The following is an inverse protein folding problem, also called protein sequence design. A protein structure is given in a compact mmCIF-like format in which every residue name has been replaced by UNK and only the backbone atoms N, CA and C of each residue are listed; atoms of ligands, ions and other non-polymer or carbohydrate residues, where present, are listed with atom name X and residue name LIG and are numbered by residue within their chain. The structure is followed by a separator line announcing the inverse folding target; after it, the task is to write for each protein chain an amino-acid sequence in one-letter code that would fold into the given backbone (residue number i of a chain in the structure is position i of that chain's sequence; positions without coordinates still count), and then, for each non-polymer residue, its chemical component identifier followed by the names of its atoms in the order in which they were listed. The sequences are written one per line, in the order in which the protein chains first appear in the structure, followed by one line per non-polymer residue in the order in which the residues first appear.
data_IF_926021354142
#
_entry.id   IF_926021354142
#
_cell.length_a   1.000
_cell.length_b   1.000
_cell.length_c   1.000
_cell.angle_alpha   90.00
_cell.angle_beta   90.00
_cell.angle_gamma   90.00
#
_symmetry.space_group_name_H-M   'P 1'
#
loop_
_entity.id
_entity.type
_entity.pdbx_description
1 polymer ?
#
# COMPACT_ATOMS: atom_id res chain seq x y z
N UNK A 1 31.87 47.45 55.74
CA UNK A 1 32.20 47.76 54.55
C UNK A 1 31.75 46.76 53.49
N UNK A 2 31.77 47.84 52.40
CA UNK A 2 31.64 47.28 51.02
C UNK A 2 31.26 46.12 50.36
N UNK A 3 30.66 44.98 50.06
CA UNK A 3 29.89 45.56 48.48
C UNK A 3 28.92 44.33 48.01
N UNK A 4 28.19 44.09 47.66
CA UNK A 4 26.97 43.61 46.94
C UNK A 4 26.92 42.38 46.16
N UNK A 5 25.48 42.35 45.65
CA UNK A 5 25.20 41.55 43.95
C UNK A 5 25.83 39.84 43.80
N UNK A 6 24.60 38.85 43.39
CA UNK A 6 24.51 39.36 42.15
C UNK A 6 22.88 38.13 41.86
N UNK A 7 22.14 38.38 41.42
CA UNK A 7 20.68 38.24 40.83
C UNK A 7 21.20 37.22 39.91
N UNK A 8 21.09 36.18 40.36
CA UNK A 8 20.79 35.12 38.92
C UNK A 8 19.52 34.46 38.27
N UNK A 9 19.23 34.97 37.25
CA UNK A 9 18.27 34.77 35.96
C UNK A 9 18.22 33.09 35.61
N UNK A 10 17.45 32.33 36.47
CA UNK A 10 17.47 30.93 35.94
C UNK A 10 16.47 31.24 34.51
N UNK A 11 16.77 31.23 33.32
CA UNK A 11 16.12 31.18 32.00
C UNK A 11 15.52 29.12 32.39
N UNK A 12 14.21 29.20 32.48
CA UNK A 12 13.75 27.92 32.53
C UNK A 12 13.58 27.92 30.52
N UNK A 13 14.02 27.18 29.71
CA UNK A 13 13.99 27.13 28.28
C UNK A 13 12.47 26.16 27.93
N UNK A 14 11.44 25.98 28.45
CA UNK A 14 10.48 24.41 27.96
C UNK A 14 10.25 24.59 26.45
N UNK A 15 11.69 23.92 25.94
CA UNK A 15 11.30 22.75 24.93
C UNK A 15 10.01 22.00 24.41
N UNK A 16 8.64 22.52 24.41
CA UNK A 16 7.92 22.41 24.04
C UNK A 16 7.74 21.34 22.68
N UNK A 17 8.41 20.56 22.74
CA UNK A 17 8.22 19.33 21.53
C UNK A 17 6.88 18.90 20.72
N UNK A 18 6.70 19.24 19.33
CA UNK A 18 5.73 19.59 18.83
C UNK A 18 5.74 18.03 18.67
N UNK A 19 4.83 17.16 18.94
CA UNK A 19 4.58 15.42 18.38
C UNK A 19 3.60 15.77 17.43
N UNK A 20 4.44 15.56 16.37
CA UNK A 20 3.70 15.71 15.28
C UNK A 20 3.13 14.05 15.27
N UNK A 21 1.71 13.81 15.22
CA UNK A 21 0.31 12.95 15.12
C UNK A 21 0.54 12.09 13.87
N UNK A 22 1.19 11.30 13.54
CA UNK A 22 1.11 10.78 12.15
C UNK A 22 -0.80 10.29 12.01
N UNK A 23 -1.32 11.02 11.18
CA UNK A 23 -3.16 10.74 11.49
C UNK A 23 -2.94 9.96 10.34
N UNK A 24 -3.14 8.15 10.42
CA UNK A 24 -3.25 7.08 9.97
C UNK A 24 -4.73 7.17 9.54
N UNK A 25 -5.00 7.88 8.57
CA UNK A 25 -6.56 7.42 7.85
C UNK A 25 -6.69 5.97 7.36
N UNK A 26 -7.47 5.59 8.08
CA UNK A 26 -8.01 4.15 7.10
C UNK A 26 -8.05 4.61 6.04
N UNK A 27 -7.30 3.33 5.35
CA UNK A 27 -7.22 3.35 4.01
C UNK A 27 -8.36 3.26 3.43
N UNK A 28 -9.84 3.63 2.77
CA UNK A 28 -11.03 3.76 2.23
C UNK A 28 -11.05 2.28 1.54
N UNK A 29 -11.96 1.19 1.41
CA UNK A 29 -11.78 0.24 0.09
C UNK A 29 -11.33 0.85 -0.84
N UNK A 30 -11.30 0.72 -1.50
CA UNK A 30 -11.38 0.86 -3.33
C UNK A 30 -11.24 -0.23 -3.80
N UNK A 31 -12.61 0.36 -4.63
CA UNK A 31 -13.34 -1.21 -5.52
C UNK A 31 -13.24 -0.40 -7.34
N UNK A 32 -12.90 -1.18 -8.12
CA UNK A 32 -12.53 -1.05 -9.15
C UNK A 32 -12.38 -2.43 -10.32
N UNK A 33 -12.00 -2.15 -11.48
CA UNK A 33 -11.66 -3.43 -12.12
C UNK A 33 -9.94 -3.61 -12.04
N UNK A 34 -10.22 -5.25 -12.10
CA UNK A 34 -8.86 -6.15 -11.65
C UNK A 34 -8.84 -6.65 -13.05
N UNK A 35 -7.23 -6.79 -13.61
CA UNK A 35 -6.84 -7.52 -14.71
C UNK A 35 -5.59 -8.55 -13.91
N UNK A 36 -4.90 -9.27 -14.64
CA UNK A 36 -3.60 -10.21 -14.32
C UNK A 36 -2.50 -10.18 -15.36
N UNK A 37 -1.54 -10.31 -14.60
CA UNK A 37 -0.01 -10.31 -15.73
C UNK A 37 1.02 -11.36 -15.24
N UNK A 38 1.41 -12.20 -16.47
CA UNK A 38 2.63 -13.19 -16.06
C UNK A 38 4.15 -11.86 -16.67
N UNK A 39 4.79 -11.28 -16.04
CA UNK A 39 6.00 -11.10 -16.80
C UNK A 39 7.27 -12.25 -17.14
N UNK A 40 8.08 -11.73 -17.82
CA UNK A 40 9.29 -12.54 -18.04
C UNK A 40 10.44 -11.37 -17.37
N UNK A 41 9.86 -10.13 -16.85
CA UNK A 41 11.36 -9.46 -16.42
C UNK A 41 11.17 -9.19 -14.58
N UNK A 42 12.19 -8.33 -14.53
CA UNK A 42 11.83 -7.62 -12.91
C UNK A 42 10.54 -6.45 -13.01
N UNK A 43 10.60 -6.78 -11.92
CA UNK A 43 9.12 -5.80 -11.52
C UNK A 43 9.37 -4.51 -10.88
N UNK A 44 9.37 -3.03 -10.96
CA UNK A 44 8.95 -2.16 -10.80
C UNK A 44 10.29 -1.96 -9.42
N UNK A 45 9.76 -3.01 -8.29
CA UNK A 45 10.10 -2.92 -7.13
C UNK A 45 12.01 -3.91 -7.17
N UNK A 46 12.36 -4.21 -8.30
CA UNK A 46 13.35 -5.26 -8.37
C UNK A 46 13.53 -5.94 -8.35
N UNK A 47 12.28 -6.76 -7.85
CA UNK A 47 12.48 -8.76 -7.64
C UNK A 47 11.87 -9.20 -9.05
N UNK A 48 12.88 -10.34 -8.94
CA UNK A 48 12.22 -11.31 -9.88
C UNK A 48 10.49 -11.19 -10.11
N UNK A 49 9.93 -11.42 -11.58
CA UNK A 49 8.48 -11.59 -11.30
C UNK A 49 8.33 -13.24 -10.82
N UNK A 50 7.79 -13.85 -10.10
CA UNK A 50 7.21 -14.79 -10.20
C UNK A 50 5.32 -15.04 -10.16
N UNK A 51 4.92 -15.21 -11.38
CA UNK A 51 3.56 -15.90 -11.55
C UNK A 51 2.69 -16.81 -10.44
N UNK A 52 3.35 -17.51 -10.09
CA UNK A 52 2.65 -18.29 -9.06
C UNK A 52 2.49 -17.62 -7.43
N UNK A 53 3.63 -16.57 -7.24
CA UNK A 53 3.31 -15.14 -6.21
C UNK A 53 1.86 -14.68 -5.71
N UNK A 54 1.55 -14.16 -4.37
CA UNK A 54 0.44 -13.58 -4.51
C UNK A 54 0.53 -11.97 -4.60
N UNK A 55 1.24 -11.27 -5.60
CA UNK A 55 1.67 -10.34 -5.54
C UNK A 55 0.64 -8.76 -6.82
N UNK A 56 0.52 -8.49 -6.55
CA UNK A 56 -0.12 -7.04 -7.66
C UNK A 56 0.95 -5.84 -7.87
N UNK A 57 0.31 -5.01 -9.13
CA UNK A 57 0.48 -3.81 -9.21
C UNK A 57 -0.45 -2.95 -8.95
N UNK A 58 0.44 -1.90 -8.58
CA UNK A 58 -0.58 -0.49 -8.02
C UNK A 58 -0.16 0.53 -8.01
N UNK A 59 -0.75 1.65 -8.39
CA UNK A 59 0.10 2.91 -8.91
C UNK A 59 0.64 3.96 -8.32
N UNK A 60 0.32 3.77 -6.99
CA UNK A 60 0.93 4.97 -5.96
C UNK A 60 1.34 4.56 -4.54
N UNK A 61 0.58 2.90 -4.39
CA UNK A 61 0.97 2.57 -3.06
C UNK A 61 1.88 1.94 -2.65
N UNK A 62 2.81 2.17 -1.67
CA UNK A 62 4.23 1.72 -1.31
C UNK A 62 4.45 0.40 -1.60
N UNK A 63 5.81 0.03 -2.18
CA UNK A 63 6.27 -1.42 -2.34
C UNK A 63 6.16 -1.95 -0.67
N UNK A 64 5.42 -3.54 -0.52
CA UNK A 64 5.36 -4.05 0.57
C UNK A 64 4.19 -3.97 1.14
N UNK A 65 3.04 -3.10 1.17
CA UNK A 65 1.86 -2.74 1.01
C UNK A 65 0.81 -3.97 0.63
N UNK A 66 0.34 -4.45 1.71
CA UNK A 66 -1.12 -5.48 1.56
C UNK A 66 -2.02 -5.46 1.69
N UNK A 67 -2.56 -5.74 0.41
CA UNK A 67 -4.38 -5.59 0.46
C UNK A 67 -5.00 -7.06 0.25
N UNK A 68 -6.40 -6.80 1.07
CA UNK A 68 -7.33 -8.12 0.72
C UNK A 68 -7.86 -7.94 -0.45
N UNK A 69 -7.76 -8.49 -1.63
CA UNK A 69 -8.31 -8.79 -2.59
C UNK A 69 -9.85 -9.40 -2.86
N UNK A 70 -10.80 -8.51 -2.83
CA UNK A 70 -12.36 -9.63 -3.22
C UNK A 70 -12.78 -9.65 -4.64
N UNK A 71 -13.10 -10.29 -4.95
CA UNK A 71 -13.65 -10.30 -6.38
C UNK A 71 -15.03 -10.71 -6.09
N UNK A 72 -15.74 -9.55 -6.46
CA UNK A 72 -17.30 -8.86 -6.19
C UNK A 72 -18.09 -10.30 -7.33
N UNK A 73 -17.37 -11.11 -8.54
CA UNK A 73 -18.21 -12.20 -8.44
C UNK A 73 -19.05 -12.76 -8.26
N UNK A 74 -17.79 -13.86 -7.10
CA UNK A 74 -17.96 -14.49 -6.08
C UNK A 74 -17.52 -14.61 -5.11
N UNK A 75 -17.53 -13.38 -4.77
CA UNK A 75 -17.17 -13.33 -3.09
C UNK A 75 -15.33 -14.31 -2.64
N UNK A 76 -14.88 -14.35 -3.63
CA UNK A 76 -13.77 -14.78 -3.22
C UNK A 76 -12.71 -13.81 -3.01
N UNK A 77 -11.72 -14.33 -2.04
CA UNK A 77 -10.54 -13.09 -1.46
C UNK A 77 -9.48 -13.53 -1.41
N UNK A 78 -8.06 -12.96 -1.33
CA UNK A 78 -6.96 -12.81 -1.28
C UNK A 78 -6.07 -11.93 -0.61
N UNK A 79 -4.84 -12.40 -0.27
CA UNK A 79 -4.26 -10.70 0.56
C UNK A 79 -3.03 -11.38 -0.65
N UNK A 80 -2.66 -10.13 -1.12
CA UNK A 80 -1.28 -9.72 -2.11
C UNK A 80 -0.81 -8.77 -1.03
N UNK A 81 1.06 -8.63 -1.96
CA UNK A 81 1.84 -7.59 -1.73
C UNK A 81 1.62 -6.84 -3.10
N UNK A 82 2.05 -5.13 -2.73
CA UNK A 82 2.30 -4.58 -3.34
C UNK A 82 3.71 -4.71 -3.90
N UNK A 83 4.26 -5.00 -5.14
CA UNK A 83 5.74 -4.86 -5.78
C UNK A 83 5.68 -4.18 -7.24
N UNK A 84 5.23 -4.26 -7.90
CA UNK A 84 5.15 -3.96 -8.87
C UNK A 84 4.10 -2.30 -9.24
N UNK A 85 4.48 -1.48 -10.28
CA UNK A 85 3.69 -0.76 -11.06
C UNK A 85 2.74 -0.60 -11.89
N UNK A 86 1.76 0.38 -11.93
CA UNK A 86 0.49 0.35 -13.15
C UNK A 86 -0.28 0.09 -12.17
N UNK A 87 -2.01 -0.53 -12.43
CA UNK A 87 -2.06 -0.15 -14.34
C UNK A 87 -2.16 0.91 -14.71
N UNK A 88 -1.52 0.68 -15.83
CA UNK A 88 -1.55 2.29 -16.86
C UNK A 88 -2.50 2.18 -17.72
N UNK A 89 -3.48 1.46 -17.46
CA UNK A 89 -4.85 1.43 -18.45
C UNK A 89 -5.88 2.42 -17.76
N UNK A 90 -6.79 2.89 -18.22
CA UNK A 90 -7.73 3.47 -17.84
C UNK A 90 -8.96 2.61 -16.90
N UNK A 91 -9.74 2.94 -16.15
CA UNK A 91 -10.35 1.75 -15.31
C UNK A 91 -10.06 0.85 -14.67
N UNK A 92 -9.07 0.23 -14.60
CA UNK A 92 -8.42 -0.65 -13.72
C UNK A 92 -7.82 0.21 -12.86
N UNK A 93 -7.95 -0.35 -11.51
CA UNK A 93 -7.39 -0.01 -9.87
C UNK A 93 -6.11 -0.89 -9.32
N UNK A 94 -6.11 -2.27 -10.14
CA UNK A 94 -4.75 -3.62 -9.40
C UNK A 94 -4.78 -4.19 -10.56
N UNK A 95 -3.73 -4.38 -10.90
CA UNK A 95 -3.17 -5.46 -12.14
C UNK A 95 -2.85 -6.65 -11.13
N UNK A 96 -3.12 -8.14 -10.78
CA UNK A 96 -2.51 -9.18 -10.00
C UNK A 96 -1.96 -10.13 -11.12
N UNK A 97 -0.73 -10.38 -10.07
CA UNK A 97 -0.05 -11.95 -10.52
C UNK A 97 -1.08 -13.19 -10.86
N UNK A 98 -1.02 -13.65 -11.75
CA UNK A 98 -1.43 -14.83 -12.14
C UNK A 98 -2.02 -15.88 -10.87
N UNK A 99 -0.72 -16.30 -10.27
CA UNK A 99 -1.21 -16.48 -8.76
C UNK A 99 -1.99 -16.31 -7.80
N UNK A 100 -2.70 -14.89 -7.84
CA UNK A 100 -3.50 -14.59 -7.19
C UNK A 100 -5.25 -14.36 -8.03
N UNK A 101 -5.06 -13.44 -9.56
CA UNK A 101 -6.48 -14.18 -10.19
C UNK A 101 -6.18 -15.50 -10.56
N UNK A 102 -5.96 -16.56 -10.29
CA UNK A 102 -6.44 -18.25 -10.09
C UNK A 102 -7.32 -18.35 -8.44
N UNK A 103 -6.28 -17.76 -7.82
CA UNK A 103 -7.34 -17.72 -6.33
C UNK A 103 -8.73 -16.85 -6.10
N UNK A 104 -8.95 -16.19 -6.74
CA UNK A 104 -9.66 -15.10 -7.38
C UNK A 104 -10.87 -15.39 -8.28
N UNK A 105 -10.32 -16.36 -8.42
CA UNK A 105 -10.99 -17.73 -10.10
C UNK A 105 -11.29 -16.15 -11.14
N UNK A 106 -11.11 -15.44 -11.33
CA UNK A 106 -11.39 -15.15 -12.86
C UNK A 106 -9.79 -14.96 -14.10
N UNK A 107 -8.78 -16.27 -14.63
CA UNK A 107 -8.08 -16.17 -15.26
C UNK A 107 -8.65 -16.25 -16.58
N UNK A 108 -9.80 -17.17 -16.77
CA UNK A 108 -10.55 -17.62 -18.27
C UNK A 108 -11.20 -15.92 -18.28
N UNK A 109 -11.91 -15.13 -17.96
CA UNK A 109 -12.14 -13.75 -17.90
C UNK A 109 -11.28 -12.89 -18.37
N UNK A 110 -10.03 -12.94 -17.77
CA UNK A 110 -9.13 -12.01 -18.13
C UNK A 110 -8.92 -10.85 -16.64
N UNK A 111 -10.10 -10.12 -16.57
CA UNK A 111 -10.92 -9.55 -15.67
C UNK A 111 -11.70 -9.49 -15.01
N UNK A 112 -12.03 -8.91 -13.92
CA UNK A 112 -12.94 -9.26 -13.19
C UNK A 112 -13.32 -7.59 -11.86
N UNK A 113 -14.65 -7.45 -11.46
CA UNK A 113 -15.00 -6.24 -10.67
C UNK A 113 -14.06 -6.84 -9.22
N UNK A 114 -13.28 -5.98 -8.48
CA UNK A 114 -12.72 -6.05 -7.13
C UNK A 114 -13.41 -4.81 -6.21
N UNK A 115 -12.87 -5.52 -4.45
CA UNK A 115 -12.82 -4.31 -4.07
C UNK A 115 -11.56 -4.68 -3.20
N UNK A 116 -10.58 -3.47 -2.60
CA UNK A 116 -9.39 -3.97 -1.95
C UNK A 116 -9.52 -3.43 -0.61
N UNK A 117 -8.96 -3.51 0.49
CA UNK A 117 -9.17 -3.37 1.66
C UNK A 117 -7.49 -3.36 1.97
N UNK A 118 -6.81 -2.69 3.05
CA UNK A 118 -5.66 -2.67 3.65
C UNK A 118 -5.72 -3.72 4.75
N UNK A 119 -4.45 -4.39 4.89
CA UNK A 119 -4.59 -5.44 6.39
C UNK A 119 -3.19 -4.89 6.63
#
# INVERSE_FOLDING_TARGET
MKKPNQTALVAVTIAAGLMVGASTSPAAAQCGRASWYALHSKTASGERMNPSALTAAHRTLPFGTKLKVTNRNNGRSVVVRINDRGPFIKGRVIDLSKGAARRLGFISSGHTAVCTDRV
#
